data_IF_478827039734
#
_entry.id   IF_478827039734
#
_cell.length_a   1.000
_cell.length_b   1.000
_cell.length_c   1.000
_cell.angle_alpha   90.00
_cell.angle_beta   90.00
_cell.angle_gamma   90.00
#
_symmetry.space_group_name_H-M   'P 1'
#
loop_
_entity.id
_entity.type
_entity.pdbx_description
1 polymer ?
#
# COMPACT_ATOMS: atom_id res chain seq x y z
N UNK A 1 37.31 74.54 0.48
CA UNK A 1 37.36 73.28 0.41
C UNK A 1 35.80 72.92 1.23
N UNK A 2 34.99 73.66 2.40
CA UNK A 2 33.94 72.89 2.81
C UNK A 2 32.96 72.72 1.65
N UNK A 3 32.40 73.61 0.28
CA UNK A 3 31.77 73.64 -0.33
C UNK A 3 31.17 72.37 -1.19
N UNK A 4 32.74 72.19 -1.27
CA UNK A 4 32.75 70.91 -2.32
C UNK A 4 31.97 69.69 -1.37
N UNK A 5 32.25 69.41 -0.19
CA UNK A 5 31.70 68.56 0.47
C UNK A 5 30.62 68.08 0.85
N UNK A 6 29.57 69.09 0.52
CA UNK A 6 28.10 69.35 0.93
C UNK A 6 27.67 68.96 -0.51
N UNK A 7 28.16 69.29 -1.55
CA UNK A 7 27.64 68.73 -2.99
C UNK A 7 27.84 67.06 -3.27
N UNK A 8 29.25 66.57 -2.70
CA UNK A 8 29.40 65.86 -3.14
C UNK A 8 28.21 64.57 -1.77
N UNK A 9 28.31 65.35 -1.02
CA UNK A 9 27.26 64.57 0.26
C UNK A 9 25.67 64.46 -0.20
N UNK A 10 25.41 65.43 -1.01
CA UNK A 10 23.57 66.01 -1.07
C UNK A 10 23.54 64.76 -2.62
N UNK A 11 24.64 64.74 -3.31
CA UNK A 11 24.50 63.46 -4.40
C UNK A 11 24.54 62.09 -3.99
N UNK A 12 24.99 61.84 -2.73
CA UNK A 12 25.68 60.74 -2.53
C UNK A 12 23.61 60.30 -1.91
N UNK A 13 23.23 61.14 -0.95
CA UNK A 13 21.66 61.44 -0.84
C UNK A 13 20.58 60.75 -1.57
N UNK A 14 20.78 61.75 -2.93
CA UNK A 14 20.20 61.34 -3.92
C UNK A 14 19.98 59.92 -4.05
N UNK A 15 21.13 59.42 -4.42
CA UNK A 15 21.60 58.24 -5.32
C UNK A 15 21.25 56.97 -4.27
N UNK A 16 21.22 57.40 -3.30
CA UNK A 16 20.22 55.94 -2.01
C UNK A 16 18.72 56.20 -2.50
N UNK A 17 18.50 57.08 -2.24
CA UNK A 17 17.05 57.40 -2.82
C UNK A 17 16.70 56.81 -3.63
N UNK A 18 17.44 57.33 -4.60
CA UNK A 18 16.92 56.15 -6.43
C UNK A 18 16.89 54.84 -6.12
N UNK A 19 18.46 54.14 -6.02
CA UNK A 19 18.23 52.83 -5.67
C UNK A 19 17.57 52.14 -4.62
N UNK A 20 16.67 52.67 -3.42
CA UNK A 20 16.41 52.42 -2.28
C UNK A 20 14.91 52.41 -2.68
N UNK A 21 14.57 53.18 -4.14
CA UNK A 21 13.16 53.19 -4.19
C UNK A 21 13.27 51.89 -5.50
N UNK A 22 14.14 51.63 -6.03
CA UNK A 22 14.21 50.36 -7.31
C UNK A 22 14.19 49.14 -6.38
N UNK A 23 14.29 48.89 -5.22
CA UNK A 23 14.37 47.74 -4.03
C UNK A 23 13.73 47.93 -3.64
N UNK A 24 12.37 48.69 -3.67
CA UNK A 24 11.07 48.83 -3.33
C UNK A 24 10.38 48.01 -4.17
N UNK A 25 9.90 48.63 -5.36
CA UNK A 25 9.57 48.17 -6.42
C UNK A 25 9.99 47.11 -6.88
N UNK A 26 10.61 46.22 -7.03
CA UNK A 26 10.79 44.72 -6.99
C UNK A 26 10.61 43.62 -6.07
N UNK A 27 10.36 44.32 -4.64
CA UNK A 27 9.80 43.81 -3.62
C UNK A 27 8.25 43.91 -3.65
N UNK A 28 7.64 44.24 -4.23
CA UNK A 28 6.19 44.76 -4.38
C UNK A 28 5.40 43.13 -5.34
N UNK A 29 6.65 43.66 -6.71
CA UNK A 29 6.17 42.24 -7.46
C UNK A 29 6.21 41.10 -7.42
N UNK A 30 7.66 40.78 -6.40
CA UNK A 30 7.94 39.49 -5.14
C UNK A 30 6.50 39.01 -4.24
N UNK A 31 6.11 40.09 -3.68
CA UNK A 31 4.78 39.74 -2.85
C UNK A 31 3.92 39.54 -3.60
N UNK A 32 3.42 40.79 -4.42
CA UNK A 32 2.16 39.78 -4.94
C UNK A 32 2.20 38.50 -6.33
N UNK A 33 3.38 38.26 -6.80
CA UNK A 33 3.66 36.92 -6.89
C UNK A 33 3.70 35.98 -6.04
N UNK A 34 3.85 35.76 -4.39
CA UNK A 34 3.50 34.98 -3.93
C UNK A 34 2.62 34.53 -3.04
N UNK A 35 1.80 36.12 -3.23
CA UNK A 35 0.41 36.30 -2.82
C UNK A 35 -0.78 35.11 -3.71
N UNK A 36 -0.13 35.39 -5.10
CA UNK A 36 -1.12 34.45 -6.07
C UNK A 36 -0.48 32.97 -6.04
N UNK A 37 0.87 33.18 -6.22
CA UNK A 37 1.21 31.62 -5.44
C UNK A 37 0.69 31.15 -4.58
N UNK A 38 0.42 31.43 -3.26
CA UNK A 38 -0.30 30.76 -2.28
C UNK A 38 -1.65 30.39 -2.39
N UNK A 39 -2.29 31.53 -3.34
CA UNK A 39 -3.71 31.72 -3.70
C UNK A 39 -3.94 30.20 -4.27
N UNK A 40 -3.16 30.51 -5.39
CA UNK A 40 -2.85 29.03 -6.58
C UNK A 40 -2.90 27.79 -5.67
N UNK A 41 -1.41 27.93 -4.65
CA UNK A 41 -1.18 26.39 -4.36
C UNK A 41 -2.71 26.45 -3.12
N UNK A 42 -3.70 27.49 -2.56
CA UNK A 42 -4.52 26.89 -1.43
C UNK A 42 -5.44 26.38 -2.75
N UNK A 43 -6.11 26.70 -4.23
CA UNK A 43 -6.81 25.97 -4.96
C UNK A 43 -6.12 24.88 -5.63
N UNK A 44 -4.92 24.65 -5.70
CA UNK A 44 -4.59 23.37 -5.62
C UNK A 44 -4.62 22.23 -4.60
N UNK A 45 -4.15 22.64 -3.55
CA UNK A 45 -4.85 22.02 -2.33
C UNK A 45 -6.32 21.59 -2.57
N UNK A 46 -6.79 22.06 -2.64
CA UNK A 46 -8.44 22.17 -2.56
C UNK A 46 -8.99 21.21 -4.06
N UNK A 47 -8.38 21.74 -5.02
CA UNK A 47 -8.77 20.71 -6.29
C UNK A 47 -8.03 19.36 -6.29
N UNK A 48 -6.59 19.43 -5.57
CA UNK A 48 -6.13 18.21 -4.98
C UNK A 48 -6.80 17.36 -3.69
N UNK A 49 -7.65 18.13 -3.47
CA UNK A 49 -9.12 17.19 -2.48
C UNK A 49 -9.20 16.08 -2.65
N UNK A 50 -8.72 15.40 -3.51
CA UNK A 50 -8.63 13.62 -3.07
C UNK A 50 -8.17 13.66 -1.90
N UNK A 51 -8.64 13.01 -0.98
CA UNK A 51 -8.38 13.00 0.49
C UNK A 51 -6.99 13.08 0.78
N UNK A 52 -5.92 13.47 1.32
CA UNK A 52 -4.45 12.92 2.03
C UNK A 52 -4.59 11.90 2.08
N UNK A 53 -4.93 10.38 1.30
CA UNK A 53 -5.19 9.71 1.74
C UNK A 53 -3.74 8.73 1.85
N UNK A 54 -3.49 8.58 3.61
CA UNK A 54 -2.00 7.96 3.75
C UNK A 54 -1.95 6.83 2.79
N UNK A 55 -1.96 6.67 1.40
CA UNK A 55 -0.85 5.54 0.62
C UNK A 55 -0.02 4.93 1.30
N UNK A 56 0.32 5.30 2.51
CA UNK A 56 1.92 4.50 3.11
C UNK A 56 1.62 2.77 3.53
N UNK A 57 -0.01 2.84 3.96
CA UNK A 57 -0.71 1.27 4.41
C UNK A 57 -1.38 1.15 3.48
N UNK A 58 -1.72 1.24 1.75
CA UNK A 58 -3.00 0.79 1.48
C UNK A 58 -2.07 -0.32 0.64
N UNK A 59 -2.96 -1.56 0.46
CA UNK A 59 -2.16 -2.92 -0.18
C UNK A 59 -3.11 -2.29 -1.51
N UNK A 60 -2.62 -2.81 -2.37
CA UNK A 60 -2.78 -2.81 -3.86
C UNK A 60 -2.97 -4.37 -4.40
N UNK A 61 -3.55 -4.69 -5.30
CA UNK A 61 -4.02 -5.89 -4.93
C UNK A 61 -4.19 -6.05 -6.63
N UNK A 62 -3.04 -6.56 -7.78
CA UNK A 62 -3.30 -6.88 -9.04
C UNK A 62 -3.82 -8.14 -9.25
N UNK A 63 -5.04 -8.44 -9.80
CA UNK A 63 -5.58 -9.69 -10.50
C UNK A 63 -5.14 -9.85 -11.72
N UNK A 64 -4.24 -10.93 -12.27
CA UNK A 64 -3.77 -11.37 -13.41
C UNK A 64 -4.55 -13.00 -13.88
N UNK A 65 -4.64 -12.84 -14.57
CA UNK A 65 -4.85 -14.72 -15.14
C UNK A 65 -3.87 -15.33 -16.11
N UNK A 66 -3.24 -15.82 -15.69
CA UNK A 66 -2.25 -16.66 -16.36
C UNK A 66 -2.51 -17.89 -16.17
N UNK A 67 -2.44 -18.86 -17.51
CA UNK A 67 -2.74 -20.29 -17.73
C UNK A 67 -4.08 -20.17 -16.80
N UNK A 68 -4.93 -19.81 -17.09
CA UNK A 68 -6.31 -19.87 -16.47
C UNK A 68 -6.55 -19.80 -15.10
N UNK A 69 -5.27 -19.34 -14.38
CA UNK A 69 -5.27 -19.88 -13.27
C UNK A 69 -5.28 -18.02 -12.37
N UNK A 70 -6.31 -18.13 -11.62
CA UNK A 70 -6.08 -16.44 -11.35
C UNK A 70 -4.66 -16.25 -10.09
N UNK A 71 -4.02 -14.81 -10.80
CA UNK A 71 -2.53 -14.30 -9.87
C UNK A 71 -3.54 -13.38 -8.91
N UNK A 72 -3.33 -13.67 -8.15
CA UNK A 72 -3.50 -12.11 -7.21
C UNK A 72 -1.70 -11.77 -6.74
N UNK A 73 -1.70 -10.25 -6.70
CA UNK A 73 -0.43 -9.98 -6.13
C UNK A 73 -0.48 -8.92 -5.04
N UNK A 74 -0.16 -9.04 -4.16
CA UNK A 74 -0.10 -7.28 -3.21
C UNK A 74 0.89 -6.96 -3.06
N UNK A 75 0.84 -5.46 -3.19
CA UNK A 75 2.04 -4.49 -3.58
C UNK A 75 1.21 -3.73 -2.43
N UNK A 76 2.47 -3.29 -1.46
CA UNK A 76 2.66 -1.67 -0.46
C UNK A 76 3.24 -0.92 -1.78
N UNK A 77 2.83 0.34 -1.44
CA UNK A 77 3.33 1.49 -2.14
C UNK A 77 4.66 1.78 -1.32
N UNK A 78 5.75 1.70 -1.59
CA UNK A 78 6.75 2.08 -0.99
C UNK A 78 7.77 3.62 -1.13
N UNK A 79 7.08 4.34 -2.28
CA UNK A 79 7.52 5.82 -2.29
C UNK A 79 6.97 5.96 -3.90
N UNK A 80 6.63 7.37 -3.83
CA UNK A 80 6.13 8.00 -5.37
C UNK A 80 6.73 9.14 -5.72
N UNK A 81 6.65 9.53 -6.73
CA UNK A 81 7.22 11.25 -7.33
C UNK A 81 5.82 11.68 -8.73
N UNK A 82 6.59 12.66 -9.25
CA UNK A 82 5.80 12.96 -10.49
C UNK A 82 6.21 12.37 -11.78
N UNK A 83 7.20 11.46 -12.05
CA UNK A 83 7.63 10.64 -12.70
C UNK A 83 7.89 9.02 -12.24
N UNK A 84 7.83 8.70 -11.35
CA UNK A 84 7.86 6.91 -10.67
C UNK A 84 7.07 6.62 -9.36
N UNK A 85 6.65 5.78 -9.57
CA UNK A 85 6.56 5.04 -8.33
C UNK A 85 6.89 3.72 -7.91
N UNK A 86 7.19 3.52 -6.71
CA UNK A 86 7.81 2.42 -6.14
C UNK A 86 7.16 1.27 -5.32
N UNK A 87 6.75 0.30 -5.66
CA UNK A 87 5.70 -0.59 -4.70
C UNK A 87 6.67 -1.75 -4.65
N UNK A 88 6.87 -2.13 -2.95
CA UNK A 88 7.21 -3.46 -2.36
C UNK A 88 6.21 -4.31 -2.47
N UNK A 89 6.48 -5.42 -2.99
CA UNK A 89 5.74 -6.70 -3.35
C UNK A 89 5.97 -7.41 -1.72
N UNK A 90 4.44 -7.44 -1.10
CA UNK A 90 4.75 -8.17 -0.22
C UNK A 90 4.87 -9.60 -0.73
N UNK A 91 5.49 -10.68 -0.03
CA UNK A 91 5.45 -11.99 -0.66
C UNK A 91 3.72 -11.90 0.05
N UNK A 92 3.08 -12.71 -1.12
CA UNK A 92 1.99 -13.35 -0.36
C UNK A 92 2.45 -14.70 0.27
N UNK A 93 2.14 -15.08 1.57
CA UNK A 93 2.39 -15.88 2.12
C UNK A 93 2.06 -17.23 1.39
N UNK A 94 3.28 -17.53 1.15
CA UNK A 94 3.64 -18.95 0.18
C UNK A 94 2.25 -19.48 -0.02
N UNK A 95 1.74 -20.18 -0.92
CA UNK A 95 0.68 -20.67 -1.36
C UNK A 95 1.15 -21.96 -0.23
N UNK A 96 0.95 -22.89 0.80
CA UNK A 96 1.71 -23.39 1.08
C UNK A 96 0.90 -24.86 0.55
N UNK A 97 1.48 -25.40 -0.44
CA UNK A 97 0.83 -26.84 -0.90
C UNK A 97 0.82 -27.73 0.02
N UNK A 98 -0.41 -28.18 -0.45
CA UNK A 98 -0.46 -29.16 0.72
C UNK A 98 -2.16 -29.13 1.38
N UNK A 99 -3.09 -29.63 2.00
CA UNK A 99 -4.51 -29.98 2.35
C UNK A 99 -4.62 -29.68 3.67
N UNK A 100 -6.05 -28.85 3.70
CA UNK A 100 -6.73 -28.66 5.21
C UNK A 100 -7.75 -29.63 5.08
N UNK A 101 -7.79 -30.36 6.37
CA UNK A 101 -9.20 -30.86 6.50
C UNK A 101 -9.79 -29.98 7.57
N UNK A 102 -11.00 -29.69 7.41
CA UNK A 102 -12.10 -29.28 7.59
C UNK A 102 -13.13 -29.87 8.41
N UNK A 103 -14.61 -29.07 9.06
CA UNK A 103 -15.36 -30.09 9.37
C UNK A 103 -16.97 -29.48 8.60
N UNK A 104 -17.54 -29.95 7.67
CA UNK A 104 -18.98 -29.18 7.51
C UNK A 104 -19.99 -30.28 7.67
N UNK A 105 -20.81 -30.06 8.27
CA UNK A 105 -22.31 -30.60 8.16
C UNK A 105 -21.82 -32.11 8.90
N UNK A 106 -20.65 -31.93 9.91
CA UNK A 106 -20.78 -33.28 10.97
C UNK A 106 -19.62 -34.37 9.83
N UNK A 107 -19.54 -33.93 8.92
CA UNK A 107 -18.31 -34.89 8.18
C UNK A 107 -17.38 -34.14 7.39
N UNK A 108 -16.05 -34.72 7.43
CA UNK A 108 -14.14 -34.39 7.14
C UNK A 108 -14.38 -33.70 5.87
N UNK A 109 -14.12 -32.30 5.26
CA UNK A 109 -13.80 -31.34 3.93
C UNK A 109 -12.84 -31.83 3.86
N UNK A 110 -12.08 -31.97 2.86
CA UNK A 110 -10.57 -31.59 2.31
C UNK A 110 -10.79 -30.03 1.76
N UNK A 111 -9.56 -29.59 1.92
CA UNK A 111 -9.58 -28.55 1.51
C UNK A 111 -8.01 -28.56 0.52
N UNK A 112 -7.69 -28.13 -1.02
CA UNK A 112 -6.24 -27.44 -1.32
C UNK A 112 -5.98 -26.45 -1.01
N UNK A 113 -5.22 -26.57 -0.05
CA UNK A 113 -4.71 -24.92 0.23
C UNK A 113 -3.89 -24.00 -0.67
N UNK A 114 -3.14 -24.38 -1.93
CA UNK A 114 -2.90 -23.49 -2.68
C UNK A 114 -3.84 -22.78 -3.62
N UNK A 115 -5.48 -23.45 -3.30
CA UNK A 115 -6.47 -22.58 -4.21
C UNK A 115 -7.45 -22.29 -3.49
N UNK A 116 -7.18 -22.71 -2.43
CA UNK A 116 -8.30 -22.83 -1.07
C UNK A 116 -10.12 -23.25 -1.74
N UNK A 117 -9.46 -23.91 -2.16
CA UNK A 117 -11.50 -24.72 -2.96
C UNK A 117 -11.32 -26.31 -2.10
N UNK A 118 -12.44 -26.61 -2.21
CA UNK A 118 -12.81 -28.06 -1.80
C UNK A 118 -11.92 -28.79 -2.63
N UNK A 119 -10.92 -29.22 -2.24
CA UNK A 119 -10.62 -30.75 -2.87
C UNK A 119 -11.36 -32.09 -3.23
N UNK A 120 -12.00 -32.22 -2.28
CA UNK A 120 -12.88 -33.40 -1.81
C UNK A 120 -13.94 -33.73 -0.80
N UNK A 121 -15.13 -33.99 -0.94
CA UNK A 121 -16.08 -34.09 0.06
C UNK A 121 -16.22 -35.63 0.52
N UNK A 122 -15.70 -35.82 2.10
CA UNK A 122 -15.98 -37.25 2.33
C UNK A 122 -16.51 -37.42 3.16
N UNK A 123 -17.24 -38.88 3.23
CA UNK A 123 -18.40 -39.55 3.58
C UNK A 123 -17.91 -39.85 5.69
N UNK A 124 -17.00 -39.55 5.62
CA UNK A 124 -15.87 -39.34 7.07
C UNK A 124 -16.67 -38.58 8.44
N UNK A 125 -17.69 -39.36 9.44
CA UNK A 125 -17.77 -38.40 10.08
C UNK A 125 -17.19 -37.87 11.34
N UNK A 126 -17.44 -37.12 11.75
CA UNK A 126 -16.03 -36.57 13.01
C UNK A 126 -16.19 -37.39 13.98
N UNK A 127 -17.21 -37.71 14.04
CA UNK A 127 -17.40 -38.82 15.23
C UNK A 127 -16.41 -40.19 14.59
N UNK A 128 -16.15 -40.66 13.87
CA UNK A 128 -15.05 -40.93 13.98
C UNK A 128 -13.70 -41.22 14.11
N UNK A 129 -13.62 -40.22 14.01
CA UNK A 129 -11.82 -39.76 14.21
C UNK A 129 -11.77 -40.16 16.01
N UNK A 130 -10.62 -40.36 16.69
CA UNK A 130 -9.92 -40.30 17.89
C UNK A 130 -10.14 -38.78 18.27
N UNK A 131 -10.22 -38.42 19.63
CA UNK A 131 -10.61 -37.48 20.22
C UNK A 131 -9.96 -36.12 20.20
N UNK A 132 -8.42 -36.94 20.05
CA UNK A 132 -7.30 -35.70 19.84
C UNK A 132 -7.20 -35.24 17.99
N UNK A 133 -7.51 -35.83 16.99
CA UNK A 133 -7.73 -35.50 16.02
C UNK A 133 -8.73 -34.76 15.77
N UNK A 134 -10.42 -34.84 16.25
CA UNK A 134 -11.47 -34.46 16.27
C UNK A 134 -11.04 -33.19 16.36
N UNK A 135 -10.32 -32.99 17.53
CA UNK A 135 -9.56 -31.39 18.01
C UNK A 135 -8.75 -30.55 16.97
N UNK A 136 -8.29 -31.49 16.44
CA UNK A 136 -7.07 -30.97 15.68
C UNK A 136 -7.76 -30.57 14.23
N UNK A 137 -8.28 -31.39 13.81
CA UNK A 137 -9.10 -31.25 12.45
C UNK A 137 -10.59 -29.88 12.92
N UNK A 138 -11.24 -29.82 14.35
CA UNK A 138 -11.44 -28.82 14.26
C UNK A 138 -10.64 -27.43 14.25
N UNK A 139 -9.79 -26.83 14.58
CA UNK A 139 -8.57 -26.06 14.43
C UNK A 139 -8.26 -25.96 12.94
N UNK A 140 -8.62 -26.84 11.67
CA UNK A 140 -8.06 -26.95 10.98
C UNK A 140 -6.68 -27.86 10.40
N UNK A 141 -6.86 -28.91 11.09
CA UNK A 141 -5.39 -30.04 10.66
C UNK A 141 -5.21 -29.40 9.43
N UNK A 142 -3.59 -29.31 9.35
CA UNK A 142 -2.93 -29.26 7.83
C UNK A 142 -2.35 -30.55 7.51
N UNK A 143 -2.02 -30.90 6.27
CA UNK A 143 -1.68 -31.74 5.39
C UNK A 143 -0.22 -31.71 4.94
N UNK A 144 0.63 -32.06 4.38
CA UNK A 144 1.87 -31.04 3.77
C UNK A 144 2.14 -32.06 2.57
N UNK A 145 1.74 -33.38 2.49
CA UNK A 145 1.98 -34.21 1.48
C UNK A 145 0.46 -34.95 0.73
N UNK A 146 0.35 -35.29 -0.43
CA UNK A 146 -0.78 -36.12 -0.99
C UNK A 146 -0.84 -37.43 -0.35
N UNK A 147 0.11 -37.83 0.03
CA UNK A 147 0.47 -39.54 0.20
C UNK A 147 0.09 -39.93 1.49
N UNK A 148 -0.08 -38.40 2.35
CA UNK A 148 -0.23 -38.52 3.99
C UNK A 148 -2.10 -37.95 3.98
N UNK A 149 -2.22 -37.89 3.41
CA UNK A 149 -3.99 -37.13 3.15
C UNK A 149 -4.41 -38.62 2.69
N UNK A 150 -3.80 -39.35 1.33
CA UNK A 150 -4.44 -40.87 1.37
C UNK A 150 -4.22 -41.57 2.16
N UNK A 151 -3.37 -41.97 2.66
CA UNK A 151 -3.46 -42.31 3.73
C UNK A 151 -3.80 -42.23 5.34
N UNK A 152 -4.58 -41.08 5.28
CA UNK A 152 -5.33 -40.57 6.26
C UNK A 152 -6.76 -40.74 6.20
N UNK A 153 -7.46 -40.10 4.65
CA UNK A 153 -8.37 -40.90 4.44
C UNK A 153 -9.24 -42.57 4.32
N UNK A 154 -7.64 -43.38 3.96
CA UNK A 154 -7.90 -44.53 3.81
C UNK A 154 -8.26 -45.23 5.13
N UNK A 155 -7.39 -44.79 6.28
CA UNK A 155 -7.45 -45.22 7.70
C UNK A 155 -8.82 -44.60 8.09
N UNK A 156 -9.45 -44.10 7.89
CA UNK A 156 -10.86 -43.52 8.40
C UNK A 156 -12.02 -43.65 7.30
N UNK A 157 -12.32 -43.99 6.22
CA UNK A 157 -13.00 -44.24 4.98
C UNK A 157 -13.59 -45.80 5.43
N UNK A 158 -14.54 -46.15 6.26
CA UNK A 158 -14.35 -47.32 6.58
C UNK A 158 -16.43 -47.08 5.90
#
# INVERSE_FOLDING_TARGET
MKRIIYGVGCFLIALFFTVGFLITYQLTDLKDRIYALEETNASAKQQVSVPAVNYKNKTFVLEHYQDGILQKESFKLHSYGTDKVVFRQEEAPAKNAGYQLQVEEGYIVVYENSQNQVFEYTDIPLEALPKELQGEVLLGKQIKTTDELYNFLENYSS
#
